data_IF_010493617911
#
_entry.id   IF_010493617911
#
_cell.length_a   1.000
_cell.length_b   1.000
_cell.length_c   1.000
_cell.angle_alpha   90.00
_cell.angle_beta   90.00
_cell.angle_gamma   90.00
#
_symmetry.space_group_name_H-M   'P 1'
#
loop_
_entity.id
_entity.type
_entity.pdbx_description
1 polymer ?
#
# COMPACT_ATOMS: atom_id res chain seq x y z
N UNK A 1 -3.97 -0.24 -12.68
CA UNK A 1 -3.14 0.50 -12.51
C UNK A 1 -1.62 0.03 -13.29
N UNK A 2 -0.69 1.23 -13.38
CA UNK A 2 0.08 1.81 -13.98
C UNK A 2 1.60 0.60 -13.94
N UNK A 3 0.94 -0.22 -15.36
CA UNK A 3 1.80 -1.49 -15.16
C UNK A 3 3.32 -0.63 -15.72
N UNK A 4 3.99 -0.37 -14.80
CA UNK A 4 5.12 0.05 -15.15
C UNK A 4 5.96 -1.00 -14.27
N UNK A 5 6.82 -2.17 -14.87
CA UNK A 5 7.29 -3.44 -14.31
C UNK A 5 8.94 -3.57 -14.75
N UNK A 6 9.26 -2.03 -15.32
CA UNK A 6 10.68 -2.42 -15.69
C UNK A 6 10.92 -1.05 -14.67
N UNK A 7 12.57 -1.69 -14.34
CA UNK A 7 12.86 -0.33 -13.37
C UNK A 7 13.43 1.03 -13.61
N UNK A 8 13.72 1.49 -15.17
CA UNK A 8 14.20 2.99 -15.78
C UNK A 8 12.57 3.15 -15.86
N UNK A 9 11.26 2.58 -15.83
CA UNK A 9 10.10 3.11 -16.05
C UNK A 9 9.61 3.14 -14.57
N UNK A 10 10.14 2.24 -13.05
CA UNK A 10 9.65 2.79 -11.91
C UNK A 10 10.35 4.30 -11.54
N UNK A 11 11.54 4.15 -12.03
CA UNK A 11 12.54 5.13 -12.03
C UNK A 11 12.25 6.31 -11.90
N UNK A 12 11.86 6.71 -12.85
CA UNK A 12 11.13 7.93 -14.40
C UNK A 12 10.04 8.42 -13.22
N UNK A 13 8.94 7.49 -12.76
CA UNK A 13 7.93 7.58 -12.59
C UNK A 13 7.84 8.38 -11.15
N UNK A 14 9.14 7.57 -9.83
CA UNK A 14 8.75 8.10 -8.52
C UNK A 14 9.93 9.25 -8.16
N UNK A 15 10.50 9.43 -9.36
CA UNK A 15 12.06 10.10 -9.25
C UNK A 15 12.96 9.77 -7.92
N UNK A 16 12.85 8.68 -7.37
CA UNK A 16 14.27 8.19 -6.12
C UNK A 16 15.08 7.93 -6.86
N UNK A 17 16.25 8.81 -6.41
CA UNK A 17 17.93 7.92 -6.54
C UNK A 17 17.63 6.60 -7.20
N UNK A 18 18.28 6.00 -7.38
CA UNK A 18 18.34 4.42 -8.16
C UNK A 18 19.35 3.44 -7.33
N UNK A 19 19.80 4.28 -6.41
CA UNK A 19 20.48 3.53 -5.39
C UNK A 19 19.11 3.15 -4.11
N UNK A 20 18.66 4.22 -3.79
CA UNK A 20 17.20 4.15 -2.82
C UNK A 20 16.43 3.19 -3.03
N UNK A 21 15.67 3.35 -4.83
CA UNK A 21 14.90 3.08 -5.29
C UNK A 21 15.24 1.12 -5.10
N UNK A 22 16.32 0.75 -5.75
CA UNK A 22 16.91 -0.53 -5.49
C UNK A 22 16.87 -1.34 -4.32
N UNK A 23 17.01 -1.00 -3.51
CA UNK A 23 17.07 -0.79 -2.30
C UNK A 23 15.37 -1.26 -1.73
N UNK A 24 14.70 0.00 -1.81
CA UNK A 24 12.75 -0.70 -1.87
C UNK A 24 12.41 -1.68 -2.69
N UNK A 25 12.90 -1.55 -3.87
CA UNK A 25 12.39 -2.45 -4.61
C UNK A 25 12.73 -3.96 -4.27
N UNK A 26 13.80 -4.24 -3.63
CA UNK A 26 14.87 -5.42 -2.95
C UNK A 26 14.21 -5.62 -2.10
N UNK A 27 13.99 -5.26 -0.90
CA UNK A 27 12.75 -5.23 0.51
C UNK A 27 11.65 -5.66 0.05
N UNK A 28 10.79 -4.77 -1.37
CA UNK A 28 9.13 -5.31 -1.28
C UNK A 28 9.37 -7.06 -1.97
N UNK A 29 10.34 -6.86 -2.70
CA UNK A 29 10.30 -8.78 -3.46
C UNK A 29 10.88 -9.30 -2.16
N UNK A 30 11.79 -8.86 -1.09
CA UNK A 30 12.13 -10.20 0.09
C UNK A 30 10.75 -10.40 1.02
N UNK A 31 9.78 -8.99 0.99
CA UNK A 31 8.47 -9.20 1.57
C UNK A 31 7.38 -9.61 1.38
N UNK A 32 7.28 -10.24 -0.06
CA UNK A 32 6.64 -11.16 -0.71
C UNK A 32 5.64 -9.94 -1.22
N UNK A 33 5.89 -9.32 -1.14
CA UNK A 33 4.95 -7.70 -2.10
C UNK A 33 5.06 -7.60 -3.41
N UNK A 34 6.09 -7.72 -3.98
CA UNK A 34 6.60 -7.88 -5.35
C UNK A 34 7.34 -9.32 -6.07
N UNK A 35 7.30 -9.73 -6.84
CA UNK A 35 8.14 -10.82 -7.41
C UNK A 35 8.72 -10.10 -8.93
N UNK A 36 9.61 -11.04 -8.84
CA UNK A 36 10.88 -11.02 -10.38
C UNK A 36 10.12 -11.79 -11.30
N UNK A 37 9.64 -11.61 -12.16
CA UNK A 37 9.10 -12.16 -13.30
C UNK A 37 9.79 -11.65 -14.32
N UNK A 38 10.10 -12.84 -15.79
CA UNK A 38 10.51 -12.76 -17.55
C UNK A 38 9.71 -11.21 -17.78
N UNK A 39 10.21 -10.48 -18.38
CA UNK A 39 8.76 -9.70 -19.08
C UNK A 39 8.24 -9.96 -20.51
N UNK A 40 7.19 -9.64 -20.81
CA UNK A 40 6.92 -10.64 -21.84
C UNK A 40 7.27 -10.33 -23.14
N UNK A 41 7.65 -9.04 -23.66
CA UNK A 41 8.38 -8.56 -24.25
C UNK A 41 9.61 -9.30 -24.52
N UNK A 42 10.47 -9.20 -23.52
CA UNK A 42 11.87 -9.76 -23.46
C UNK A 42 12.01 -10.50 -22.18
N UNK A 43 12.57 -11.93 -22.72
CA UNK A 43 12.57 -12.95 -21.46
C UNK A 43 13.87 -12.74 -20.88
N UNK A 44 15.07 -12.51 -21.54
CA UNK A 44 16.35 -12.06 -20.80
C UNK A 44 16.11 -10.94 -19.40
N UNK A 45 14.95 -9.95 -19.64
CA UNK A 45 14.86 -9.18 -18.86
C UNK A 45 13.90 -9.37 -17.74
N UNK A 46 14.01 -9.32 -16.45
CA UNK A 46 12.77 -9.22 -15.50
C UNK A 46 12.36 -7.97 -14.80
N UNK A 47 11.12 -8.13 -14.95
CA UNK A 47 9.90 -6.72 -14.35
C UNK A 47 9.71 -7.19 -12.86
N UNK A 48 9.29 -6.40 -12.37
CA UNK A 48 8.81 -6.30 -10.92
C UNK A 48 7.19 -6.45 -11.12
N UNK A 49 6.49 -7.56 -10.34
CA UNK A 49 5.33 -7.44 -10.52
C UNK A 49 4.25 -7.58 -9.15
N UNK A 50 3.33 -7.18 -8.77
CA UNK A 50 2.67 -7.37 -7.49
C UNK A 50 2.18 -8.47 -7.34
N UNK A 51 2.23 -9.46 -6.12
CA UNK A 51 1.56 -10.41 -5.70
C UNK A 51 0.34 -10.01 -5.23
N UNK A 52 -0.35 -11.53 -4.78
CA UNK A 52 -1.98 -11.13 -3.91
C UNK A 52 -1.25 -10.22 -3.05
N UNK A 53 -1.02 -10.18 -2.49
CA UNK A 53 -0.21 -9.96 -0.78
C UNK A 53 0.08 -8.44 -0.96
N UNK A 54 1.02 -8.38 -2.45
CA UNK A 54 1.13 -6.83 -2.76
C UNK A 54 -0.82 -6.15 -3.47
N UNK A 55 -1.18 -6.96 -4.05
CA UNK A 55 -2.97 -6.12 -4.83
C UNK A 55 -3.45 -5.47 -3.34
N UNK A 56 -3.51 -6.52 -2.55
CA UNK A 56 -3.98 -6.06 -1.34
C UNK A 56 -3.90 -4.80 -0.82
N UNK A 57 -2.45 -4.35 -0.42
CA UNK A 57 -2.16 -3.35 -0.42
C UNK A 57 -2.69 -2.32 -1.17
N UNK A 58 -3.39 -2.34 -1.77
CA UNK A 58 -3.29 -1.21 -3.20
C UNK A 58 -4.50 -0.06 -2.51
N UNK A 59 -5.55 -0.51 -0.97
CA UNK A 59 -6.55 -0.29 -0.98
C UNK A 59 -5.74 1.17 0.18
N UNK A 60 -4.83 0.61 1.35
CA UNK A 60 -4.43 1.31 2.14
C UNK A 60 -3.89 2.37 1.18
N UNK A 61 -2.70 2.38 0.40
CA UNK A 61 -1.92 3.24 -0.52
C UNK A 61 -2.83 4.32 -0.92
N UNK A 62 -4.14 3.87 -1.12
CA UNK A 62 -4.98 4.57 -1.93
C UNK A 62 -5.49 5.87 -0.98
N UNK A 63 -5.87 5.48 0.85
CA UNK A 63 -5.91 5.87 1.93
C UNK A 63 -4.68 7.04 2.07
N UNK A 64 -3.53 6.84 2.18
CA UNK A 64 -2.20 7.31 2.43
C UNK A 64 -2.18 8.53 1.22
N UNK A 65 -2.24 7.85 0.14
CA UNK A 65 -2.54 9.20 -0.94
C UNK A 65 -3.65 10.20 -0.88
N UNK A 66 -4.90 10.18 -0.38
CA UNK A 66 -5.91 10.84 0.18
C UNK A 66 -5.46 11.75 1.08
N UNK A 67 -5.06 11.01 2.50
CA UNK A 67 -4.16 11.72 3.11
C UNK A 67 -3.14 12.63 2.96
N UNK A 68 -2.06 12.27 2.43
CA UNK A 68 -1.37 13.29 1.61
C UNK A 68 -1.33 14.39 0.28
N UNK A 69 -2.55 14.28 -0.05
CA UNK A 69 -3.49 15.52 -0.53
C UNK A 69 -3.81 16.20 0.08
N UNK A 70 -4.73 15.81 1.18
CA UNK A 70 -4.98 16.56 2.53
C UNK A 70 -3.68 17.72 2.99
N UNK A 71 -2.98 16.93 3.79
CA UNK A 71 -1.95 17.70 4.37
C UNK A 71 -0.83 17.54 4.18
N UNK A 72 -0.03 16.88 3.33
CA UNK A 72 1.40 17.09 2.96
C UNK A 72 1.39 17.87 1.97
N UNK A 73 0.75 18.34 0.52
CA UNK A 73 0.95 18.56 -0.37
C UNK A 73 0.12 19.53 -1.02
N UNK A 74 0.45 20.74 -1.41
CA UNK A 74 -0.18 22.08 -1.59
C UNK A 74 -0.70 22.04 -2.80
N UNK A 75 -0.47 21.19 -3.92
CA UNK A 75 -0.43 20.63 -5.64
C UNK A 75 0.00 19.43 -5.76
N UNK A 76 -0.98 18.42 -5.92
CA UNK A 76 -0.76 16.84 -6.21
C UNK A 76 -0.16 16.81 -7.51
N UNK A 77 0.41 16.14 -7.84
CA UNK A 77 1.01 15.93 -9.10
C UNK A 77 0.05 15.22 -10.21
N UNK A 78 -0.80 14.47 -9.38
CA UNK A 78 -2.17 13.71 -9.89
C UNK A 78 -3.34 13.65 -8.85
N UNK A 79 -4.63 13.34 -9.19
CA UNK A 79 -5.71 13.11 -8.43
C UNK A 79 -6.57 11.57 -8.91
N UNK A 80 -6.54 10.26 -7.82
CA UNK A 80 -7.46 9.38 -8.01
C UNK A 80 -8.77 9.77 -8.36
N UNK A 81 -9.17 9.28 -9.51
CA UNK A 81 -11.05 9.83 -9.69
C UNK A 81 -11.73 8.43 -9.92
N UNK A 82 -12.39 8.25 -9.46
CA UNK A 82 -13.85 7.42 -9.45
C UNK A 82 -14.67 7.59 -10.52
N UNK A 83 -14.49 7.65 -11.77
CA UNK A 83 -15.11 7.71 -13.21
C UNK A 83 -15.13 9.54 -13.24
N UNK A 84 -16.09 9.93 -13.06
CA UNK A 84 -16.44 11.19 -13.00
C UNK A 84 -15.86 11.96 -11.96
N UNK A 85 -15.84 11.44 -10.69
CA UNK A 85 -15.29 12.76 -9.60
C UNK A 85 -14.51 11.91 -8.84
N UNK A 86 -14.18 12.87 -7.93
CA UNK A 86 -12.69 12.23 -7.04
C UNK A 86 -13.21 10.77 -5.74
N UNK A 87 -12.25 10.06 -6.32
CA UNK A 87 -12.29 9.48 -5.55
C UNK A 87 -12.57 9.11 -3.88
N UNK A 88 -13.69 9.47 -2.60
CA UNK A 88 -13.44 8.90 -1.61
C UNK A 88 -13.10 7.61 -1.10
N UNK A 89 -12.55 7.18 -0.41
CA UNK A 89 -12.71 5.71 0.05
C UNK A 89 -12.83 5.46 1.60
N UNK A 90 -13.73 4.62 1.99
CA UNK A 90 -14.14 4.22 3.24
C UNK A 90 -14.17 2.78 3.54
N UNK A 91 -13.52 2.31 5.05
CA UNK A 91 -14.01 1.05 4.81
C UNK A 91 -15.08 0.91 5.60
N UNK A 92 -15.57 -0.27 5.28
CA UNK A 92 -16.99 -1.01 5.61
C UNK A 92 -16.87 -1.83 5.81
N UNK A 93 -17.33 -2.28 6.58
CA UNK A 93 -17.32 -3.59 7.75
C UNK A 93 -18.45 -4.49 6.43
N UNK A 94 -17.52 -5.84 6.68
CA UNK A 94 -18.47 -6.83 5.05
C UNK A 94 -19.17 -7.82 6.44
N UNK A 95 -19.11 -7.65 7.84
CA UNK A 95 -20.74 -8.34 8.19
C UNK A 95 -22.22 -8.22 8.64
N UNK A 96 -21.67 -6.18 8.84
CA UNK A 96 -22.88 -5.71 8.85
C UNK A 96 -22.79 -4.61 7.70
N UNK A 97 -22.25 -4.26 6.89
CA UNK A 97 -22.24 -3.28 5.87
C UNK A 97 -22.62 -2.16 5.99
N UNK A 98 -22.16 -1.75 6.92
CA UNK A 98 -22.04 -0.83 8.02
C UNK A 98 -20.61 0.64 7.52
N UNK A 99 -20.68 1.66 7.81
CA UNK A 99 -19.20 1.82 7.50
C UNK A 99 -18.71 2.13 8.99
N UNK A 100 -17.12 1.93 9.10
CA UNK A 100 -16.66 1.53 10.08
C UNK A 100 -15.97 2.72 10.19
N UNK A 101 -16.15 3.77 11.55
CA UNK A 101 -15.38 4.71 12.05
C UNK A 101 -14.65 4.56 13.14
N UNK A 102 -13.36 5.26 13.04
CA UNK A 102 -12.64 4.87 14.47
C UNK A 102 -13.04 4.16 15.80
N UNK A 103 -14.13 5.27 16.15
CA UNK A 103 -15.30 4.83 17.53
C UNK A 103 -15.21 3.70 17.75
N UNK A 104 -15.68 2.99 16.38
CA UNK A 104 -17.14 2.16 16.39
C UNK A 104 -15.65 0.37 16.46
N UNK A 105 -14.27 0.99 16.12
CA UNK A 105 -13.54 -0.91 16.00
C UNK A 105 -13.01 -0.80 17.54
N UNK A 106 -12.99 -2.57 18.34
CA UNK A 106 -12.67 -2.46 18.85
C UNK A 106 -11.01 -3.58 18.98
N UNK A 107 -10.50 -3.71 19.28
CA UNK A 107 -9.45 -4.46 19.48
C UNK A 107 -9.30 -5.63 20.41
N UNK A 108 -10.02 -6.52 20.45
CA UNK A 108 -9.89 -8.06 21.47
C UNK A 108 -7.93 -7.99 22.04
N UNK A 109 -8.05 -8.48 23.20
CA UNK A 109 -6.66 -8.82 23.78
C UNK A 109 -6.98 -10.32 23.59
N UNK A 110 -6.03 -10.92 22.15
CA UNK A 110 -6.01 -12.56 22.07
C UNK A 110 -5.06 -13.43 22.76
N UNK A 111 -4.32 -12.30 23.73
CA UNK A 111 -2.84 -12.85 24.41
C UNK A 111 -2.96 -12.83 25.65
N UNK A 112 -3.23 -13.87 26.43
CA UNK A 112 -3.30 -13.52 28.18
C UNK A 112 -1.95 -13.05 28.54
N UNK A 113 -2.08 -12.02 29.54
CA UNK A 113 -1.31 -10.75 30.00
C UNK A 113 -0.70 -9.94 28.89
N UNK A 114 -1.28 -9.55 28.39
CA UNK A 114 -1.21 -8.03 26.71
C UNK A 114 -3.06 -7.74 27.11
N UNK A 115 -2.56 -6.01 27.40
CA UNK A 115 -3.85 -5.26 27.16
C UNK A 115 -3.55 -3.96 25.86
N UNK A 116 -4.39 -3.17 25.89
CA UNK A 116 -4.10 -2.31 24.79
C UNK A 116 -2.77 -0.98 25.85
N UNK A 117 -2.22 -1.21 26.36
CA UNK A 117 -1.05 -0.50 26.91
C UNK A 117 -0.25 -1.40 26.97
N UNK A 118 0.17 -2.71 26.60
CA UNK A 118 1.20 -3.52 26.40
C UNK A 118 1.01 -4.60 27.37
N UNK A 119 2.21 -5.77 27.72
CA UNK A 119 2.36 -6.80 28.69
C UNK A 119 1.87 -5.65 29.68
N UNK A 120 0.91 -6.58 30.49
CA UNK A 120 0.61 -6.51 32.14
C UNK A 120 1.38 -7.75 32.73
N UNK A 121 2.42 -6.89 33.04
CA UNK A 121 3.01 -7.47 34.44
C UNK A 121 2.16 -7.37 35.81
N UNK A 122 2.09 -8.92 35.75
CA UNK A 122 1.04 -9.55 37.07
C UNK A 122 2.10 -9.57 38.02
N UNK A 123 1.73 -9.07 39.31
CA UNK A 123 2.66 -8.49 40.91
C UNK A 123 3.02 -9.77 41.22
#
# INVERSE_FOLDING_TARGET
MLGNHRFRQIARNTGAPTDRLAARLKALVESGVLERRPLPDDARYSGYYLTEAGRDLGAITRELIGWGDRWVVTAPPGRIRHRDHKLVTHAVCETCGERVHGEDVHRDDLVPGWDQSGPVTTP
#
